data_IF_260580788110
#
_entry.id   IF_260580788110
#
_cell.length_a   1.000
_cell.length_b   1.000
_cell.length_c   1.000
_cell.angle_alpha   90.00
_cell.angle_beta   90.00
_cell.angle_gamma   90.00
#
_symmetry.space_group_name_H-M   'P 1'
#
loop_
_entity.id
_entity.type
_entity.pdbx_description
1 polymer ?
#
# COMPACT_ATOMS: atom_id res chain seq x y z
N UNK A 1 -11.44 32.20 18.37
CA UNK A 1 -11.69 30.78 17.61
C UNK A 1 -10.32 30.95 17.08
N UNK A 2 -9.40 29.39 17.17
CA UNK A 2 -8.51 29.82 16.46
C UNK A 2 -8.36 28.91 15.33
N UNK A 3 -8.21 29.29 14.33
CA UNK A 3 -8.27 28.82 12.31
C UNK A 3 -7.13 27.74 12.44
N UNK A 4 -6.31 27.19 13.62
CA UNK A 4 -5.48 25.79 13.74
C UNK A 4 -5.83 24.74 14.19
N UNK A 5 -7.59 24.52 14.16
CA UNK A 5 -8.11 23.30 14.91
C UNK A 5 -8.44 22.52 13.60
N UNK A 6 -8.22 23.18 12.31
CA UNK A 6 -8.44 22.14 11.26
C UNK A 6 -7.61 21.42 10.04
N UNK A 7 -6.08 20.89 10.88
CA UNK A 7 -5.40 20.06 10.29
C UNK A 7 -5.69 19.15 11.16
N UNK A 8 -6.70 18.66 10.26
CA UNK A 8 -6.98 17.27 9.88
C UNK A 8 -6.75 15.89 10.84
N UNK A 9 -7.51 15.50 11.65
CA UNK A 9 -7.72 13.96 12.31
C UNK A 9 -7.32 12.89 11.08
N UNK A 10 -6.45 12.19 11.32
CA UNK A 10 -6.46 10.63 11.11
C UNK A 10 -5.02 10.51 9.61
N UNK A 11 -3.74 10.97 10.04
CA UNK A 11 -2.70 10.45 9.29
C UNK A 11 -2.52 9.59 9.65
N UNK A 12 -3.02 8.03 9.59
CA UNK A 12 -2.52 6.98 10.04
C UNK A 12 -1.10 6.58 9.02
N UNK A 13 0.17 5.99 9.93
CA UNK A 13 1.09 5.57 8.90
C UNK A 13 1.23 4.83 7.89
N UNK A 14 1.60 5.01 7.51
CA UNK A 14 1.43 4.35 5.69
C UNK A 14 3.05 4.20 5.07
N UNK A 15 3.25 2.75 4.31
CA UNK A 15 4.63 3.15 3.71
C UNK A 15 4.47 3.31 2.60
N UNK A 16 5.48 3.90 1.73
CA UNK A 16 5.85 4.43 0.36
C UNK A 16 6.43 3.49 0.04
N UNK A 17 6.05 2.81 -1.61
CA UNK A 17 6.39 2.14 -2.47
C UNK A 17 6.74 2.54 -3.45
N UNK A 18 7.97 1.41 -4.44
CA UNK A 18 8.21 1.54 -5.45
C UNK A 18 7.79 0.06 -6.29
N UNK A 19 7.36 0.41 -7.62
CA UNK A 19 7.04 -1.17 -8.16
C UNK A 19 7.85 -0.70 -9.53
N UNK A 20 7.89 -1.42 -10.32
CA UNK A 20 8.65 -1.82 -11.63
C UNK A 20 7.68 -2.70 -12.36
N UNK A 21 7.14 -1.68 -13.49
CA UNK A 21 6.36 -3.07 -14.82
C UNK A 21 8.13 -3.40 -15.36
N UNK A 22 8.16 -4.88 -15.69
CA UNK A 22 9.04 -5.52 -16.40
C UNK A 22 9.05 -5.15 -17.84
N UNK A 23 7.63 -4.99 -18.04
CA UNK A 23 7.27 -5.14 -20.16
C UNK A 23 7.70 -3.91 -20.77
N UNK A 24 7.09 -2.75 -19.64
CA UNK A 24 6.67 -1.91 -20.10
C UNK A 24 8.15 -0.87 -19.55
N UNK A 25 9.13 -1.26 -18.37
CA UNK A 25 9.79 -0.45 -17.91
C UNK A 25 9.38 0.99 -16.97
N UNK A 26 8.29 0.91 -16.74
CA UNK A 26 6.84 1.92 -16.16
C UNK A 26 7.66 1.81 -14.98
N UNK A 27 7.77 2.91 -14.08
CA UNK A 27 7.71 2.75 -12.20
C UNK A 27 6.34 3.16 -11.75
N UNK A 28 6.16 2.51 -10.49
CA UNK A 28 4.82 3.48 -9.90
C UNK A 28 5.25 3.38 -8.75
N UNK A 29 4.73 4.92 -8.26
CA UNK A 29 4.80 4.88 -6.66
C UNK A 29 3.57 5.31 -6.22
N UNK A 30 3.70 4.60 -5.01
CA UNK A 30 2.18 4.86 -4.40
C UNK A 30 2.42 4.19 -2.94
N UNK A 31 1.38 4.62 -2.11
CA UNK A 31 1.55 4.44 -0.59
C UNK A 31 0.34 3.11 -0.12
N UNK A 32 0.85 2.46 0.48
CA UNK A 32 -0.34 1.62 1.11
C UNK A 32 0.02 1.18 2.78
N UNK A 33 -1.27 0.89 3.65
CA UNK A 33 -0.78 0.06 4.96
C UNK A 33 -0.19 -1.03 4.85
N UNK A 34 -0.22 -1.90 3.95
CA UNK A 34 0.42 -3.17 3.57
C UNK A 34 0.71 -3.31 2.21
N UNK A 35 2.14 -2.83 2.29
CA UNK A 35 2.85 -3.00 0.35
C UNK A 35 2.36 -4.39 0.08
N UNK A 36 2.81 -5.74 0.88
CA UNK A 36 2.98 -6.97 0.23
C UNK A 36 1.30 -7.10 -0.02
N UNK A 37 0.09 -6.46 0.75
CA UNK A 37 -1.18 -7.34 0.22
C UNK A 37 -1.48 -6.14 -0.95
N UNK A 38 -0.92 -4.92 -0.94
CA UNK A 38 -1.15 -3.97 -2.58
C UNK A 38 -0.78 -4.59 -3.38
N UNK A 39 0.98 -4.54 -2.92
CA UNK A 39 1.51 -5.28 -4.39
C UNK A 39 1.19 -6.75 -4.76
N UNK A 40 0.34 -7.36 -4.38
CA UNK A 40 -0.20 -8.78 -4.26
C UNK A 40 -1.69 -8.86 -5.50
N UNK A 41 -2.40 -7.46 -5.14
CA UNK A 41 -3.58 -7.29 -5.64
C UNK A 41 -2.75 -5.94 -7.11
N UNK A 42 -2.33 -5.67 -7.14
CA UNK A 42 -1.25 -4.76 -8.25
C UNK A 42 -0.98 -6.29 -9.31
N UNK A 43 -0.13 -6.90 -9.08
CA UNK A 43 0.25 -7.80 -9.99
C UNK A 43 -1.20 -9.30 -10.44
N UNK A 44 -1.91 -9.11 -9.32
CA UNK A 44 -3.17 -9.36 -10.14
C UNK A 44 -4.22 -9.26 -11.14
N UNK A 45 -4.11 -7.80 -10.94
CA UNK A 45 -4.90 -7.53 -11.61
C UNK A 45 -4.33 -6.41 -12.86
N UNK A 46 -3.09 -6.76 -12.97
CA UNK A 46 -2.36 -5.77 -14.35
C UNK A 46 -2.52 -6.68 -15.38
N UNK A 47 -2.18 -8.07 -14.59
CA UNK A 47 -1.67 -8.92 -16.22
C UNK A 47 -0.28 -8.78 -16.33
N UNK A 48 0.44 -8.40 -16.05
CA UNK A 48 1.74 -7.65 -16.08
C UNK A 48 2.75 -8.13 -14.95
N UNK A 49 4.22 -8.59 -15.56
CA UNK A 49 5.01 -9.32 -14.34
C UNK A 49 5.37 -7.05 -14.06
N UNK A 50 5.28 -7.80 -12.80
CA UNK A 50 5.37 -6.51 -11.38
C UNK A 50 7.14 -6.68 -10.78
N UNK A 51 7.72 -6.14 -10.61
CA UNK A 51 8.77 -6.16 -9.55
C UNK A 51 8.51 -5.17 -8.29
N UNK A 52 8.57 -5.54 -6.84
CA UNK A 52 8.52 -4.82 -5.66
C UNK A 52 10.08 -4.37 -5.98
N UNK A 53 10.28 -3.03 -5.76
CA UNK A 53 11.85 -2.63 -6.27
C UNK A 53 12.40 -1.80 -4.84
N UNK A 54 11.10 -1.44 -3.76
CA UNK A 54 11.40 -0.65 -2.69
C UNK A 54 9.96 -0.90 -1.48
N UNK A 55 10.77 -0.06 -0.51
CA UNK A 55 9.18 0.31 0.51
C UNK A 55 9.98 0.66 1.66
N UNK A 56 9.39 1.65 2.60
CA UNK A 56 9.17 2.09 3.58
C UNK A 56 8.65 1.36 4.99
N UNK A 57 9.24 1.41 5.88
CA UNK A 57 8.20 0.73 7.00
C UNK A 57 7.13 2.09 6.83
N UNK A 58 6.45 2.14 8.08
CA UNK A 58 4.82 2.80 7.78
C UNK A 58 5.57 4.26 8.91
N UNK A 59 4.92 5.10 7.92
CA UNK A 59 5.36 6.52 8.61
C UNK A 59 4.29 7.82 8.26
N UNK A 60 4.14 8.81 9.13
CA UNK A 60 3.51 9.33 9.11
C UNK A 60 3.82 10.50 7.86
N UNK A 61 2.76 11.27 7.25
CA UNK A 61 3.43 12.09 6.09
C UNK A 61 3.88 11.50 5.23
N UNK A 62 3.57 10.11 4.57
CA UNK A 62 3.52 9.19 3.65
C UNK A 62 2.91 9.96 2.36
N UNK A 63 1.79 10.43 2.71
CA UNK A 63 0.83 11.14 1.60
C UNK A 63 1.41 12.18 1.15
N UNK A 64 2.20 13.22 1.89
CA UNK A 64 2.95 14.18 1.53
C UNK A 64 4.15 14.13 0.98
N UNK A 65 4.73 12.92 1.15
CA UNK A 65 6.18 12.49 0.35
C UNK A 65 5.71 12.21 -0.87
N UNK A 66 4.82 10.97 -0.92
CA UNK A 66 4.33 10.55 -2.15
C UNK A 66 4.01 12.13 -3.09
N UNK A 67 3.08 12.88 -3.10
CA UNK A 67 2.79 13.81 -3.15
C UNK A 67 3.99 15.00 -4.13
N UNK A 68 5.10 15.31 -3.19
CA UNK A 68 6.44 15.56 -3.49
C UNK A 68 6.86 14.93 -4.52
N UNK A 69 6.80 13.69 -4.29
CA UNK A 69 7.86 12.71 -5.19
C UNK A 69 7.10 12.96 -6.58
N UNK A 70 5.51 13.01 -6.40
CA UNK A 70 4.75 12.91 -8.33
C UNK A 70 4.96 14.00 -8.95
N UNK A 71 5.20 15.19 -7.87
CA UNK A 71 5.24 16.53 -8.01
C UNK A 71 6.74 16.47 -9.32
N UNK A 72 7.43 16.47 -8.11
CA UNK A 72 9.06 16.27 -9.01
C UNK A 72 9.44 15.12 -9.99
N UNK A 73 8.66 14.35 -10.26
CA UNK A 73 8.58 13.62 -11.80
C UNK A 73 7.50 13.88 -12.40
N UNK A 74 6.32 15.06 -12.12
CA UNK A 74 5.25 15.09 -13.02
C UNK A 74 5.62 15.59 -14.74
N UNK A 75 7.04 16.18 -14.70
CA UNK A 75 7.01 16.15 -16.37
C UNK A 75 7.19 14.10 -17.24
N UNK A 76 7.47 13.76 -16.36
CA UNK A 76 7.98 12.17 -16.91
C UNK A 76 7.14 11.20 -16.75
N UNK A 77 5.67 12.13 -16.19
CA UNK A 77 4.33 11.34 -15.79
C UNK A 77 3.80 10.65 -17.02
N UNK A 78 3.76 9.26 -17.34
CA UNK A 78 2.66 8.39 -17.72
C UNK A 78 1.74 8.43 -17.83
N UNK A 79 0.78 7.80 -16.92
CA UNK A 79 -0.36 7.89 -16.57
C UNK A 79 -0.76 7.46 -15.54
N UNK A 80 -2.14 8.29 -14.54
CA UNK A 80 -1.74 8.61 -12.99
C UNK A 80 -0.73 8.37 -12.02
N UNK A 81 -0.45 7.20 -11.79
CA UNK A 81 1.26 7.03 -10.38
C UNK A 81 2.03 6.47 -11.18
N UNK A 82 1.63 6.21 -12.92
CA UNK A 82 3.09 5.39 -13.39
C UNK A 82 3.74 6.33 -14.30
N UNK A 83 5.25 6.17 -14.10
CA UNK A 83 6.26 7.36 -14.32
C UNK A 83 7.34 6.96 -15.92
N UNK A 84 7.73 7.53 -16.55
CA UNK A 84 8.54 6.95 -17.38
C UNK A 84 10.11 7.38 -16.74
N UNK A 85 10.63 6.80 -15.70
CA UNK A 85 12.01 7.28 -15.15
C UNK A 85 12.47 5.87 -14.56
N UNK A 86 13.50 6.01 -14.11
CA UNK A 86 14.52 4.61 -13.60
C UNK A 86 13.79 4.73 -11.85
N UNK A 87 13.97 2.96 -11.75
CA UNK A 87 13.35 2.69 -10.56
C UNK A 87 14.16 3.43 -9.15
N UNK A 88 15.52 3.24 -9.56
CA UNK A 88 16.90 4.25 -8.62
C UNK A 88 16.54 5.45 -8.43
N UNK A 89 16.04 6.56 -9.51
CA UNK A 89 15.82 7.56 -9.38
C UNK A 89 14.67 8.13 -8.68
N UNK A 90 13.59 6.75 -8.76
CA UNK A 90 12.32 7.29 -7.81
C UNK A 90 12.41 6.95 -6.66
N UNK A 91 13.49 5.70 -5.99
CA UNK A 91 13.94 5.77 -4.99
C UNK A 91 15.10 6.37 -4.46
N UNK A 92 16.04 6.98 -5.07
CA UNK A 92 17.13 8.23 -4.32
C UNK A 92 15.81 9.31 -4.31
N UNK A 93 14.81 9.79 -4.80
CA UNK A 93 13.97 10.62 -4.75
C UNK A 93 13.37 10.67 -3.68
N UNK A 94 12.47 9.32 -3.20
CA UNK A 94 12.00 9.05 -1.58
C UNK A 94 12.81 9.50 -0.95
N UNK A 95 13.74 8.87 -0.67
CA UNK A 95 15.20 8.72 0.16
C UNK A 95 15.71 9.82 0.78
N UNK A 96 15.54 11.17 -0.69
CA UNK A 96 15.56 12.47 -0.24
C UNK A 96 14.74 13.22 0.64
N UNK A 97 13.77 13.29 -0.01
CA UNK A 97 12.39 13.56 0.45
C UNK A 97 12.18 13.07 1.83
N UNK A 98 12.31 11.95 2.73
CA UNK A 98 12.41 11.55 4.16
C UNK A 98 13.49 12.27 4.78
N UNK A 99 14.63 12.23 3.74
CA UNK A 99 15.77 12.95 4.85
C UNK A 99 15.49 14.69 5.52
N UNK A 100 14.59 15.28 4.25
CA UNK A 100 14.12 16.41 4.26
C UNK A 100 12.41 16.67 5.27
N UNK A 101 12.18 16.04 4.99
CA UNK A 101 10.43 15.52 5.78
C UNK A 101 11.41 15.15 7.67
N UNK A 102 12.53 14.49 7.41
CA UNK A 102 12.69 14.17 9.17
C UNK A 102 13.43 15.19 9.51
N UNK A 103 14.02 16.35 9.03
CA UNK A 103 15.23 17.24 9.26
C UNK A 103 14.30 18.32 9.25
N UNK A 104 12.45 18.46 8.92
CA UNK A 104 11.89 19.57 9.19
C UNK A 104 11.21 19.15 9.99
N UNK A 105 10.81 17.77 10.72
CA UNK A 105 10.10 17.26 11.99
C UNK A 105 10.95 16.94 13.04
N UNK A 106 12.56 17.24 13.39
CA UNK A 106 13.06 16.62 14.05
C UNK A 106 13.21 17.82 15.20
N UNK A 107 12.39 18.61 15.41
CA UNK A 107 11.80 19.16 16.73
C UNK A 107 10.55 18.39 17.42
N UNK A 108 10.21 17.33 16.79
CA UNK A 108 8.87 16.40 17.55
C UNK A 108 8.96 15.44 16.40
N UNK A 109 9.85 14.35 16.67
CA UNK A 109 9.54 12.42 16.11
C UNK A 109 10.95 11.89 16.56
N UNK A 110 10.66 11.15 17.07
CA UNK A 110 11.93 9.92 17.75
C UNK A 110 12.27 8.76 16.31
N UNK A 111 13.26 9.09 16.26
CA UNK A 111 13.59 7.91 14.80
C UNK A 111 13.14 7.28 14.23
N UNK A 112 13.23 6.62 12.99
CA UNK A 112 13.51 6.43 11.98
C UNK A 112 14.43 5.34 11.68
N UNK A 113 14.56 4.20 12.21
CA UNK A 113 15.66 3.05 11.54
C UNK A 113 15.41 2.41 10.40
N UNK A 114 16.35 2.39 10.07
CA UNK A 114 16.88 1.66 8.07
C UNK A 114 16.76 0.59 8.47
N UNK A 115 15.80 -0.48 7.67
CA UNK A 115 15.58 -1.72 7.54
C UNK A 115 16.10 -2.13 6.45
N UNK A 116 17.15 -3.36 6.53
CA UNK A 116 17.44 -3.83 5.15
C UNK A 116 16.92 -4.65 3.94
N UNK A 117 16.63 -4.74 2.94
CA UNK A 117 15.88 -5.37 2.10
C UNK A 117 15.67 -7.15 1.55
N UNK A 118 15.47 -7.95 2.13
CA UNK A 118 15.10 -9.49 1.46
C UNK A 118 14.04 -9.23 0.03
N UNK A 119 14.98 -9.73 -1.25
CA UNK A 119 14.44 -9.95 -2.49
C UNK A 119 13.14 -11.26 -2.38
N UNK A 120 11.90 -10.16 -2.70
CA UNK A 120 10.46 -11.53 -2.51
C UNK A 120 10.55 -11.72 -4.01
N UNK A 121 10.72 -12.94 -4.71
CA UNK A 121 11.09 -13.60 -5.73
C UNK A 121 9.45 -14.14 -5.34
N UNK A 122 8.81 -13.91 -6.91
CA UNK A 122 7.70 -13.66 -7.30
C UNK A 122 7.47 -15.38 -7.29
N UNK A 123 6.23 -16.08 -5.94
CA UNK A 123 5.62 -17.48 -6.19
C UNK A 123 5.47 -17.38 -8.10
N UNK A 124 5.64 -18.63 -8.59
CA UNK A 124 5.35 -18.90 -10.04
C UNK A 124 4.01 -18.66 -10.30
N UNK A 125 3.39 -17.60 -10.60
CA UNK A 125 1.61 -18.31 -10.80
C UNK A 125 1.48 -19.27 -12.16
N UNK A 126 1.05 -20.27 -11.72
CA UNK A 126 0.76 -21.20 -12.68
C UNK A 126 -1.15 -20.74 -12.85
N UNK A 127 -1.22 -20.56 -14.17
CA UNK A 127 -2.06 -20.26 -14.98
C UNK A 127 -3.29 -20.53 -13.88
N UNK A 128 -3.87 -19.55 -13.12
CA UNK A 128 -5.43 -19.63 -12.62
C UNK A 128 -6.41 -19.61 -14.64
N UNK A 129 -6.55 -20.77 -14.80
CA UNK A 129 -7.45 -21.59 -15.41
C UNK A 129 -8.45 -20.66 -15.11
N UNK A 130 -9.76 -19.99 -16.03
CA UNK A 130 -11.10 -19.92 -15.62
C UNK A 130 -11.59 -20.70 -14.60
N UNK A 131 -11.88 -19.97 -13.57
CA UNK A 131 -13.16 -20.22 -12.48
C UNK A 131 -14.29 -19.07 -12.59
N UNK A 132 -14.70 -18.80 -13.77
CA UNK A 132 -15.93 -19.32 -13.80
C UNK A 132 -16.79 -18.75 -12.69
N UNK A 133 -17.95 -17.86 -12.72
CA UNK A 133 -18.97 -17.14 -12.45
C UNK A 133 -19.58 -18.94 -11.29
N UNK A 134 -19.80 -18.36 -10.10
CA UNK A 134 -20.72 -19.38 -9.24
C UNK A 134 -21.77 -18.31 -8.34
N UNK A 135 -22.53 -17.72 -9.15
CA UNK A 135 -23.80 -17.69 -8.05
C UNK A 135 -24.76 -18.79 -8.62
N UNK A 136 -25.18 -18.94 -6.77
CA UNK A 136 -25.48 -20.25 -6.44
C UNK A 136 -24.94 -21.30 -5.10
N UNK A 137 -25.06 -21.63 -4.58
CA UNK A 137 -26.63 -22.16 -4.04
C UNK A 137 -26.02 -22.49 -2.51
N UNK A 138 -26.72 -22.46 -1.47
CA UNK A 138 -27.07 -23.21 -0.17
C UNK A 138 -26.14 -23.13 0.34
N UNK A 139 -24.99 -22.58 1.06
CA UNK A 139 -24.48 -22.62 2.78
C UNK A 139 -24.04 -20.98 3.14
N UNK A 140 -24.78 -21.00 4.41
CA UNK A 140 -25.28 -20.02 4.87
C UNK A 140 -24.14 -19.24 5.00
N UNK A 141 -23.71 -18.09 4.78
CA UNK A 141 -22.91 -16.45 5.33
C UNK A 141 -23.47 -16.49 7.06
N UNK A 142 -22.37 -17.44 7.79
CA UNK A 142 -22.30 -16.63 8.59
C UNK A 142 -22.15 -15.51 9.24
N UNK A 143 -23.58 -14.95 9.15
CA UNK A 143 -23.25 -13.82 9.05
C UNK A 143 -22.03 -12.74 10.49
N UNK A 144 -21.39 -12.91 10.45
CA UNK A 144 -20.09 -12.31 11.01
C UNK A 144 -20.87 -10.74 10.20
N UNK A 145 -21.67 -10.37 11.50
CA UNK A 145 -22.02 -9.01 11.23
C UNK A 145 -20.90 -7.63 10.55
N UNK A 146 -20.41 -8.10 9.81
CA UNK A 146 -19.34 -6.82 8.81
C UNK A 146 -20.21 -5.20 8.69
N UNK A 147 -21.45 -5.10 9.63
CA UNK A 147 -21.72 -4.09 9.62
C UNK A 147 -20.77 -3.28 10.71
N UNK A 148 -20.04 -3.99 11.63
CA UNK A 148 -19.30 -3.58 12.56
C UNK A 148 -18.14 -2.89 11.81
N UNK A 149 -17.87 -3.30 10.91
CA UNK A 149 -16.36 -3.28 10.38
C UNK A 149 -16.15 -2.59 8.80
N UNK A 150 -15.98 -1.51 8.82
CA UNK A 150 -15.43 -0.88 7.65
C UNK A 150 -14.31 -1.01 6.87
N UNK A 151 -14.16 -1.72 5.73
CA UNK A 151 -13.41 -2.02 4.94
C UNK A 151 -12.53 -0.84 4.32
N UNK A 152 -11.44 -1.37 4.69
CA UNK A 152 -10.09 -0.06 4.38
C UNK A 152 -9.24 -0.54 3.00
N UNK A 153 -9.06 -1.75 3.13
CA UNK A 153 -8.24 -2.63 1.92
C UNK A 153 -8.09 -3.97 2.03
N UNK A 154 -8.21 -4.09 0.84
CA UNK A 154 -8.34 -5.90 0.51
C UNK A 154 -8.36 -6.68 2.22
N UNK A 155 -9.04 -7.35 2.65
CA UNK A 155 -9.23 -8.76 4.00
C UNK A 155 -8.78 -7.81 4.97
N UNK A 156 -8.76 -5.98 4.84
CA UNK A 156 -8.25 -5.36 5.84
C UNK A 156 -9.81 -4.50 6.27
N UNK A 157 -10.06 -4.57 7.29
CA UNK A 157 -11.03 -4.18 8.50
C UNK A 157 -10.88 -3.17 9.72
N UNK A 158 -11.58 -2.45 9.27
CA UNK A 158 -11.53 -1.34 10.91
C UNK A 158 -12.91 -1.34 11.61
N UNK A 159 -12.93 -1.73 13.08
CA UNK A 159 -13.63 -1.73 13.65
C UNK A 159 -14.42 -0.24 14.28
N UNK A 160 -15.50 0.16 14.71
CA UNK A 160 -16.10 1.64 15.52
C UNK A 160 -14.68 2.26 16.22
N UNK A 161 -13.99 1.50 16.84
CA UNK A 161 -12.82 2.51 17.40
C UNK A 161 -11.82 2.34 16.75
N UNK A 162 -11.59 2.40 15.75
CA UNK A 162 -10.61 2.39 14.68
C UNK A 162 -9.71 1.28 14.55
N UNK A 163 -9.45 0.51 15.31
CA UNK A 163 -8.61 -1.20 15.42
C UNK A 163 -8.95 -1.02 14.06
N UNK A 164 -7.45 -2.19 13.41
CA UNK A 164 -7.80 -2.95 12.09
C UNK A 164 -7.57 -4.05 12.20
N UNK A 165 -7.93 -5.05 11.84
CA UNK A 165 -8.29 -6.54 11.79
C UNK A 165 -7.88 -6.75 9.97
N UNK A 166 -7.52 -8.28 10.15
CA UNK A 166 -7.02 -8.81 8.89
C UNK A 166 -8.25 -9.69 9.25
N UNK A 167 -8.96 -10.26 7.75
CA UNK A 167 -10.09 -10.89 7.67
C UNK A 167 -10.24 -12.09 6.94
N UNK A 168 -10.05 -13.14 6.80
CA UNK A 168 -9.87 -14.02 5.71
C UNK A 168 -10.23 -15.42 5.92
N UNK A 169 -10.85 -16.08 4.71
CA UNK A 169 -11.54 -17.42 4.49
C UNK A 169 -10.60 -18.25 4.17
N UNK A 170 -10.56 -19.09 5.13
CA UNK A 170 -9.38 -20.36 5.12
C UNK A 170 -10.31 -21.55 5.54
N UNK A 171 -9.87 -22.16 4.54
CA UNK A 171 -10.12 -24.01 5.33
C UNK A 171 -11.76 -24.10 6.34
N UNK A 172 -12.91 -23.73 5.26
CA UNK A 172 -14.18 -23.21 5.26
C UNK A 172 -14.35 -22.56 6.27
N UNK A 173 -13.68 -21.72 6.96
CA UNK A 173 -13.39 -20.68 8.25
C UNK A 173 -13.05 -19.47 7.95
N UNK A 174 -13.93 -18.56 8.64
CA UNK A 174 -13.27 -16.71 8.72
C UNK A 174 -12.32 -16.97 9.73
N UNK A 175 -11.36 -16.58 9.51
CA UNK A 175 -10.12 -16.12 10.35
C UNK A 175 -10.40 -14.42 10.47
N UNK A 176 -9.85 -14.09 11.86
CA UNK A 176 -9.85 -12.63 12.04
C UNK A 176 -8.89 -12.62 12.91
N UNK A 177 -8.04 -11.94 12.82
CA UNK A 177 -6.37 -11.15 13.70
C UNK A 177 -6.42 -9.73 13.38
N UNK A 178 -6.07 -9.27 14.58
CA UNK A 178 -5.27 -8.03 15.37
C UNK A 178 -4.40 -7.65 14.22
N UNK A 179 -4.37 -6.79 13.70
CA UNK A 179 -2.93 -6.29 13.14
C UNK A 179 -2.60 -4.80 13.94
#
# INVERSE_FOLDING_TARGET
MNENYKYNQREHAQSIYVVLNEETKRVKIGIAYCVKTRFSSLVSASGCRLKLMYYTERIIGACDIEKQAHERFNEDRYIGEWFNIKWEDAVNCIKSLLVDYTNRNSKSMDAVIESEYETIEQPQIISKKKKETWYGSNERVLDISLGKFKRVDKDIYQNKQGKLFKIVYRDKQWLITNL
#
